data_IF_434416491838
#
_entry.id   IF_434416491838
#
_cell.length_a   1.000
_cell.length_b   1.000
_cell.length_c   1.000
_cell.angle_alpha   90.00
_cell.angle_beta   90.00
_cell.angle_gamma   90.00
#
_symmetry.space_group_name_H-M   'P 1'
#
loop_
_entity.id
_entity.type
_entity.pdbx_description
1 polymer ?
#
# COMPACT_ATOMS: atom_id res chain seq x y z
N UNK A 1 -28.60 43.44 -16.07
CA UNK A 1 -27.14 43.29 -15.93
C UNK A 1 -26.52 42.75 -14.38
N UNK A 2 -27.60 42.92 -13.22
CA UNK A 2 -27.10 42.64 -12.27
C UNK A 2 -27.21 41.10 -11.76
N UNK A 3 -27.63 40.08 -12.88
CA UNK A 3 -26.94 38.51 -12.65
C UNK A 3 -25.55 38.23 -13.10
N UNK A 4 -24.93 38.95 -13.90
CA UNK A 4 -23.62 38.77 -14.58
C UNK A 4 -22.66 39.31 -13.91
N UNK A 5 -22.73 40.02 -12.85
CA UNK A 5 -21.78 40.59 -11.44
C UNK A 5 -21.53 40.40 -10.54
N UNK A 6 -23.09 39.28 -9.87
CA UNK A 6 -22.91 38.21 -8.91
C UNK A 6 -22.10 37.18 -9.26
N UNK A 7 -22.35 36.41 -10.54
CA UNK A 7 -21.19 35.20 -11.12
C UNK A 7 -20.00 35.08 -10.84
N UNK A 8 -19.58 36.57 -11.33
CA UNK A 8 -17.94 36.96 -11.65
C UNK A 8 -17.55 36.85 -10.03
N UNK A 9 -18.22 37.94 -9.15
CA UNK A 9 -18.17 38.26 -8.07
C UNK A 9 -17.55 36.75 -7.36
N UNK A 10 -18.78 35.86 -7.33
CA UNK A 10 -18.57 34.65 -6.58
C UNK A 10 -17.55 33.63 -7.17
N UNK A 11 -17.47 33.52 -8.52
CA UNK A 11 -15.96 33.10 -9.56
C UNK A 11 -14.68 33.51 -8.49
N UNK A 12 -14.31 35.19 -8.61
CA UNK A 12 -13.38 35.51 -8.06
C UNK A 12 -13.17 35.72 -6.55
N UNK A 13 -14.15 34.86 -5.55
CA UNK A 13 -14.42 34.99 -4.11
C UNK A 13 -13.69 33.25 -4.16
N UNK A 14 -13.95 32.55 -4.95
CA UNK A 14 -13.64 30.63 -5.16
C UNK A 14 -12.55 30.94 -5.41
N UNK A 15 -11.41 31.64 -6.76
CA UNK A 15 -10.50 31.72 -7.00
C UNK A 15 -9.52 32.28 -5.61
N UNK A 16 -9.92 33.20 -4.94
CA UNK A 16 -8.92 33.93 -3.97
C UNK A 16 -8.99 33.00 -3.02
N UNK A 17 -9.88 32.10 -2.44
CA UNK A 17 -10.04 31.17 -0.97
C UNK A 17 -9.28 30.19 -1.78
N UNK A 18 -9.41 29.73 -3.34
CA UNK A 18 -8.24 28.71 -3.50
C UNK A 18 -6.62 28.56 -3.69
N UNK A 19 -6.23 30.03 -3.80
CA UNK A 19 -4.95 30.75 -3.31
C UNK A 19 -4.52 30.98 -2.66
N UNK A 20 -5.36 31.58 -1.56
CA UNK A 20 -5.00 31.68 -0.32
C UNK A 20 -4.79 30.41 0.00
N UNK A 21 -5.67 29.55 0.41
CA UNK A 21 -5.41 27.88 0.39
C UNK A 21 -4.39 27.40 0.17
N UNK A 22 -3.94 27.32 -0.97
CA UNK A 22 -2.72 27.35 -1.86
C UNK A 22 -1.39 27.70 -0.78
N UNK A 23 -1.34 29.10 -1.15
CA UNK A 23 -0.21 29.88 -0.13
C UNK A 23 -0.27 29.22 1.84
N UNK A 24 -1.02 29.02 1.92
CA UNK A 24 -0.93 29.00 3.33
C UNK A 24 -0.08 27.34 3.78
N UNK A 25 -0.57 26.36 2.57
CA UNK A 25 -0.06 24.97 2.36
C UNK A 25 1.40 24.95 2.36
N UNK A 26 1.40 25.97 1.12
CA UNK A 26 3.05 25.97 0.65
C UNK A 26 3.84 27.02 1.77
N UNK A 27 3.10 27.93 2.89
CA UNK A 27 4.06 28.38 4.02
C UNK A 27 4.14 27.42 4.91
N UNK A 28 3.03 26.43 5.34
CA UNK A 28 3.07 25.10 6.06
C UNK A 28 4.24 24.27 5.75
N UNK A 29 4.61 24.11 4.47
CA UNK A 29 5.63 22.98 3.98
C UNK A 29 6.97 23.77 3.88
N UNK A 30 6.98 24.80 3.48
CA UNK A 30 8.29 26.07 3.98
C UNK A 30 8.76 25.56 5.40
N UNK A 31 7.93 26.44 6.49
CA UNK A 31 8.29 25.89 7.68
C UNK A 31 8.59 24.55 8.36
N UNK A 32 7.73 23.43 7.54
CA UNK A 32 8.03 22.11 7.74
C UNK A 32 10.13 21.58 7.43
N UNK A 33 9.95 22.18 6.28
CA UNK A 33 11.27 21.92 5.90
C UNK A 33 12.28 22.85 6.27
N UNK A 34 12.06 23.89 6.84
CA UNK A 34 12.96 24.37 7.88
C UNK A 34 13.53 23.99 9.34
N UNK A 35 12.11 23.60 9.63
CA UNK A 35 12.38 22.71 10.98
C UNK A 35 12.98 21.53 10.60
N UNK A 36 12.98 20.80 9.83
CA UNK A 36 13.67 19.98 9.37
C UNK A 36 14.94 19.61 9.01
N UNK A 37 15.15 20.83 8.54
CA UNK A 37 16.89 21.49 8.05
C UNK A 37 17.67 21.35 9.57
N UNK A 38 16.81 22.59 10.11
CA UNK A 38 17.53 22.76 11.50
C UNK A 38 17.56 21.44 12.77
N UNK A 39 16.93 20.51 12.42
CA UNK A 39 16.55 19.31 13.26
C UNK A 39 17.77 18.44 12.74
N UNK A 40 18.09 18.38 11.67
CA UNK A 40 19.85 17.69 10.95
C UNK A 40 20.41 18.31 11.25
N UNK A 41 20.84 19.82 10.86
CA UNK A 41 21.92 20.14 11.35
C UNK A 41 22.30 20.02 12.84
N UNK A 42 21.50 20.30 13.44
CA UNK A 42 21.70 20.02 15.01
C UNK A 42 21.90 18.17 15.42
N UNK A 43 21.69 17.68 15.05
CA UNK A 43 22.15 16.38 14.31
C UNK A 43 23.44 16.00 14.40
N UNK A 44 23.52 16.82 13.61
CA UNK A 44 25.27 16.36 13.35
C UNK A 44 26.43 16.73 14.46
N UNK A 45 26.08 17.47 15.87
CA UNK A 45 26.83 18.38 16.68
C UNK A 45 26.44 17.11 18.25
N UNK A 46 25.44 16.20 17.55
CA UNK A 46 25.20 15.00 18.57
C UNK A 46 26.49 14.31 19.10
N UNK A 47 27.38 13.84 18.48
CA UNK A 47 28.65 13.15 18.77
C UNK A 47 30.06 14.05 18.40
N UNK A 48 30.00 15.51 18.21
CA UNK A 48 31.09 16.30 17.89
C UNK A 48 32.31 16.34 19.35
N UNK A 49 31.68 15.89 20.44
CA UNK A 49 32.84 15.51 21.41
C UNK A 49 33.49 14.11 21.68
N UNK A 50 32.84 13.29 20.83
CA UNK A 50 32.74 11.76 20.87
C UNK A 50 34.28 11.81 19.99
N UNK A 51 35.47 10.69 20.67
CA UNK A 51 36.50 10.40 19.28
C UNK A 51 35.92 9.39 18.06
N UNK A 52 36.32 9.76 16.68
CA UNK A 52 35.76 8.75 15.51
C UNK A 52 35.74 7.45 16.25
N UNK A 53 36.24 6.86 16.73
CA UNK A 53 36.70 5.23 17.53
C UNK A 53 35.52 4.78 17.81
N UNK A 54 34.63 5.51 18.57
CA UNK A 54 33.16 5.41 19.36
C UNK A 54 32.46 5.81 18.55
N UNK A 55 32.26 6.94 17.53
CA UNK A 55 30.81 7.49 16.45
C UNK A 55 30.80 6.85 15.17
N UNK A 56 31.87 6.15 14.59
CA UNK A 56 32.05 6.33 13.49
C UNK A 56 31.85 4.39 13.09
N UNK A 57 30.89 4.19 12.88
CA UNK A 57 30.87 2.63 12.78
C UNK A 57 31.43 2.07 11.79
N UNK A 58 32.01 2.35 10.92
CA UNK A 58 33.31 1.56 10.14
C UNK A 58 34.43 1.52 11.13
N UNK A 59 35.02 2.39 11.52
CA UNK A 59 36.02 2.59 13.00
C UNK A 59 35.74 1.26 13.94
N UNK A 60 34.41 1.45 14.84
CA UNK A 60 34.25 0.60 15.67
C UNK A 60 34.23 -0.76 15.37
N UNK A 61 33.69 -0.98 14.04
CA UNK A 61 33.48 -2.08 13.48
C UNK A 61 34.95 -2.92 13.27
N UNK A 62 35.77 -2.11 12.79
CA UNK A 62 37.31 -2.50 12.85
C UNK A 62 37.88 -3.02 13.32
N UNK A 63 37.40 -2.28 14.83
CA UNK A 63 38.10 -2.98 16.31
C UNK A 63 37.34 -4.50 16.80
N UNK A 64 35.87 -4.34 16.12
CA UNK A 64 35.73 -5.97 16.36
C UNK A 64 35.96 -6.63 15.46
N UNK A 65 36.66 -6.37 13.93
CA UNK A 65 37.00 -7.05 13.06
C UNK A 65 38.43 -7.92 13.99
N UNK A 66 39.15 -6.58 13.86
CA UNK A 66 40.64 -6.97 14.63
C UNK A 66 40.64 -8.14 16.22
N UNK A 67 39.40 -7.91 16.62
CA UNK A 67 39.08 -8.66 17.62
C UNK A 67 39.08 -10.11 17.32
N UNK A 68 37.81 -10.19 16.41
CA UNK A 68 37.19 -11.60 15.27
C UNK A 68 38.04 -12.31 14.95
N UNK A 69 39.73 -11.39 14.27
CA UNK A 69 40.72 -11.86 13.44
C UNK A 69 41.52 -12.73 14.85
N UNK A 70 42.16 -11.79 15.68
CA UNK A 70 43.05 -12.38 16.51
C UNK A 70 42.62 -12.90 18.10
N UNK A 71 41.68 -13.07 18.43
CA UNK A 71 40.74 -13.78 19.39
C UNK A 71 39.70 -14.27 18.84
N UNK A 72 39.43 -14.49 18.27
CA UNK A 72 38.09 -15.38 17.84
C UNK A 72 37.37 -16.39 18.90
N UNK A 73 38.33 -17.04 19.83
CA UNK A 73 36.83 -17.33 20.57
C UNK A 73 36.74 -16.66 21.86
N UNK A 74 37.12 -15.86 22.29
CA UNK A 74 36.72 -14.78 23.10
C UNK A 74 36.06 -13.93 22.60
N UNK A 75 36.31 -13.58 21.29
CA UNK A 75 34.61 -12.97 20.31
C UNK A 75 33.43 -13.60 20.28
N UNK A 76 33.51 -15.03 19.68
CA UNK A 76 32.16 -15.67 20.05
C UNK A 76 31.95 -16.19 21.28
N UNK A 77 32.35 -16.14 22.43
CA UNK A 77 32.21 -16.89 23.83
C UNK A 77 31.57 -15.63 24.39
N UNK A 78 31.93 -14.36 24.24
CA UNK A 78 31.37 -12.91 24.53
C UNK A 78 30.39 -12.41 23.93
N UNK A 79 29.49 -13.39 22.39
CA UNK A 79 28.45 -12.84 21.71
C UNK A 79 28.41 -11.68 21.10
N UNK A 80 29.20 -11.28 20.55
CA UNK A 80 29.71 -9.99 20.31
C UNK A 80 28.83 -9.19 19.17
N UNK A 81 28.77 -10.54 18.01
CA UNK A 81 27.52 -10.12 17.01
C UNK A 81 26.40 -10.15 17.48
N UNK A 82 25.64 -10.76 18.37
CA UNK A 82 24.48 -10.01 19.19
C UNK A 82 24.39 -8.72 19.78
N UNK A 83 25.62 -8.45 20.40
CA UNK A 83 25.91 -7.05 21.31
C UNK A 83 26.00 -5.85 20.21
N UNK A 84 26.56 -6.21 18.99
CA UNK A 84 26.75 -4.89 17.85
C UNK A 84 25.56 -4.27 17.45
N UNK A 85 24.70 -5.20 17.34
CA UNK A 85 23.17 -4.28 16.80
C UNK A 85 22.76 -3.35 18.44
N UNK A 86 22.88 -3.36 19.32
CA UNK A 86 22.53 -2.69 20.09
C UNK A 86 23.49 -1.66 20.32
N UNK A 87 25.01 -1.87 19.98
CA UNK A 87 26.01 -1.01 20.37
C UNK A 87 25.62 0.35 19.13
N UNK A 88 25.58 0.02 17.98
CA UNK A 88 25.78 0.51 16.62
C UNK A 88 23.86 1.23 16.63
N UNK A 89 23.18 1.23 17.41
CA UNK A 89 21.83 1.82 17.22
C UNK A 89 21.91 3.48 16.84
N UNK A 90 22.54 3.79 18.66
CA UNK A 90 21.97 5.47 18.80
C UNK A 90 23.04 6.10 17.35
N UNK A 91 23.99 5.41 16.75
CA UNK A 91 24.73 6.14 15.96
C UNK A 91 23.98 6.00 14.44
N UNK A 92 23.69 4.58 14.14
CA UNK A 92 22.45 4.02 13.28
C UNK A 92 21.36 4.72 13.12
N UNK A 93 20.27 4.99 14.18
CA UNK A 93 19.38 6.18 14.48
C UNK A 93 19.57 7.45 13.79
N UNK A 94 20.35 8.23 14.31
CA UNK A 94 21.50 9.42 13.83
C UNK A 94 21.36 9.38 12.60
N UNK A 95 21.96 8.93 11.76
CA UNK A 95 22.02 9.04 10.50
C UNK A 95 20.63 9.06 9.48
N UNK A 96 19.95 7.54 10.30
CA UNK A 96 18.55 7.57 9.82
C UNK A 96 17.80 8.85 9.90
N UNK A 97 18.12 9.68 10.85
CA UNK A 97 17.02 10.69 10.97
C UNK A 97 16.78 11.36 9.38
N UNK A 98 17.24 11.53 8.68
CA UNK A 98 17.50 12.55 7.38
C UNK A 98 16.23 11.61 6.47
N UNK A 99 16.39 10.27 6.88
CA UNK A 99 15.36 9.31 6.01
C UNK A 99 13.62 9.27 6.05
N UNK A 100 13.23 9.15 5.19
CA UNK A 100 11.86 9.13 4.96
C UNK A 100 11.23 7.91 4.33
N UNK A 101 10.83 6.69 4.38
CA UNK A 101 10.15 5.48 4.15
C UNK A 101 9.43 5.60 3.07
N UNK A 102 8.06 6.87 3.26
CA UNK A 102 7.22 7.01 2.67
C UNK A 102 7.93 8.06 1.25
N UNK A 103 8.94 8.49 0.75
CA UNK A 103 9.62 8.92 -0.77
C UNK A 103 10.78 7.79 -1.07
N UNK A 104 10.60 8.45 -2.77
CA UNK A 104 10.87 7.90 -3.44
C UNK A 104 12.14 6.92 -3.12
N UNK A 105 12.57 5.66 -3.71
CA UNK A 105 13.49 4.89 -3.69
C UNK A 105 14.83 5.23 -3.87
N UNK A 106 15.29 6.31 -4.87
CA UNK A 106 16.66 7.39 -4.67
C UNK A 106 16.96 7.42 -3.59
N UNK A 107 16.49 7.70 -2.59
CA UNK A 107 17.41 8.20 -1.40
C UNK A 107 16.78 7.02 -0.31
N UNK A 108 17.55 6.05 -0.41
CA UNK A 108 17.63 4.45 0.38
C UNK A 108 18.45 4.65 1.50
N UNK A 109 18.32 3.66 2.38
CA UNK A 109 18.63 3.74 3.90
C UNK A 109 20.41 2.69 3.80
N UNK A 110 20.41 2.06 2.58
CA UNK A 110 21.50 1.68 1.85
C UNK A 110 22.19 2.31 1.50
N UNK A 111 21.86 3.60 1.00
CA UNK A 111 23.41 4.47 0.77
C UNK A 111 24.05 5.10 1.16
N UNK A 112 23.36 5.12 2.90
CA UNK A 112 24.34 5.78 4.18
C UNK A 112 25.48 5.11 4.57
N UNK A 113 26.27 5.52 5.73
CA UNK A 113 27.84 5.15 5.04
C UNK A 113 27.59 3.66 6.29
N UNK A 114 27.09 3.69 7.05
CA UNK A 114 26.34 2.58 8.34
C UNK A 114 26.49 1.38 7.35
N UNK A 115 25.64 1.14 6.23
CA UNK A 115 25.01 0.00 5.97
C UNK A 115 26.36 -0.67 5.01
N UNK A 116 26.97 0.00 3.91
CA UNK A 116 28.21 -0.82 3.81
C UNK A 116 28.89 -1.02 4.74
N UNK A 117 29.48 -0.34 5.77
CA UNK A 117 30.19 -0.95 6.61
C UNK A 117 29.78 -2.01 7.76
N UNK A 118 28.59 -2.03 8.13
CA UNK A 118 28.02 -3.21 8.70
C UNK A 118 27.76 -4.31 7.11
N UNK A 119 27.72 -4.43 5.88
CA UNK A 119 27.45 -5.20 5.29
C UNK A 119 28.93 -5.81 4.75
N UNK A 120 30.17 -4.78 5.10
CA UNK A 120 31.31 -5.69 4.56
C UNK A 120 31.94 -6.29 5.84
N UNK A 121 31.68 -5.97 7.29
CA UNK A 121 31.66 -6.91 8.27
C UNK A 121 31.03 -7.92 8.26
N UNK A 122 30.05 -8.30 7.90
CA UNK A 122 29.34 -9.62 7.88
C UNK A 122 29.62 -10.12 6.52
N UNK A 123 29.82 -9.58 5.51
CA UNK A 123 30.11 -10.32 4.11
C UNK A 123 31.85 -10.01 3.57
N UNK A 124 32.35 -9.27 4.30
CA UNK A 124 33.57 -9.25 3.61
C UNK A 124 34.30 -10.21 2.71
N UNK A 125 35.41 -9.75 2.11
CA UNK A 125 36.83 -10.69 1.52
C UNK A 125 37.04 -11.79 2.59
N UNK A 126 37.17 -12.94 2.42
CA UNK A 126 37.62 -13.66 3.77
C UNK A 126 36.84 -14.18 4.73
N UNK A 127 35.59 -13.69 4.47
CA UNK A 127 34.32 -13.87 5.54
C UNK A 127 33.38 -15.38 5.30
N UNK A 128 34.34 -15.98 4.36
CA UNK A 128 33.41 -17.52 3.80
C UNK A 128 33.22 -18.62 4.61
N UNK A 129 33.92 -18.54 5.85
CA UNK A 129 33.96 -19.20 7.09
C UNK A 129 33.08 -18.92 8.52
N UNK A 130 32.74 -17.31 8.15
CA UNK A 130 31.62 -16.70 9.09
C UNK A 130 30.92 -17.39 9.64
N UNK A 131 31.03 -17.91 10.85
CA UNK A 131 29.76 -18.21 11.62
C UNK A 131 28.28 -17.54 11.20
N UNK A 132 27.22 -18.23 11.29
CA UNK A 132 25.86 -17.44 10.53
C UNK A 132 25.23 -16.72 11.64
N UNK A 133 25.31 -16.49 13.02
CA UNK A 133 25.34 -15.27 13.31
C UNK A 133 25.98 -14.24 13.21
N UNK A 134 27.06 -14.04 12.49
CA UNK A 134 27.79 -13.18 12.17
C UNK A 134 27.12 -12.50 11.08
N UNK A 135 26.98 -13.41 10.14
CA UNK A 135 26.66 -13.03 8.55
C UNK A 135 24.98 -12.44 9.11
N UNK A 136 24.24 -12.84 10.10
CA UNK A 136 22.85 -12.47 10.17
C UNK A 136 22.80 -11.01 10.71
N UNK A 137 24.02 -10.69 11.65
CA UNK A 137 24.19 -8.84 12.01
C UNK A 137 23.70 -8.22 11.28
N UNK A 138 23.70 -8.08 9.71
CA UNK A 138 23.45 -7.29 8.78
C UNK A 138 21.46 -6.84 9.12
N UNK A 139 20.62 -8.20 8.89
CA UNK A 139 19.97 -8.35 9.27
C UNK A 139 18.93 -7.98 10.49
N UNK A 140 19.97 -7.84 11.57
CA UNK A 140 19.84 -7.87 13.17
C UNK A 140 20.05 -6.38 13.06
N UNK A 141 20.63 -5.75 12.99
CA UNK A 141 20.92 -4.51 12.40
C UNK A 141 19.74 -3.56 11.96
N UNK A 142 19.32 -4.14 10.94
CA UNK A 142 18.07 -3.28 10.14
C UNK A 142 16.89 -3.43 11.09
N UNK A 143 16.86 -4.67 11.42
CA UNK A 143 15.28 -5.18 12.16
C UNK A 143 15.77 -4.37 13.90
N UNK A 144 16.63 -3.79 13.81
CA UNK A 144 16.90 -2.84 15.65
C UNK A 144 16.88 -1.61 15.27
N UNK A 145 16.86 -1.13 13.82
CA UNK A 145 16.90 0.45 13.58
C UNK A 145 16.41 0.81 12.68
N UNK A 146 16.11 0.61 11.64
CA UNK A 146 15.16 0.74 10.30
C UNK A 146 14.03 0.22 10.69
N UNK A 147 13.66 -0.93 10.82
CA UNK A 147 12.22 -1.03 10.99
C UNK A 147 11.33 -0.35 12.83
N UNK A 148 11.97 0.36 13.40
CA UNK A 148 11.07 0.67 14.41
C UNK A 148 10.87 1.76 13.79
N UNK A 149 11.81 2.83 13.11
CA UNK A 149 11.52 4.09 12.11
C UNK A 149 10.41 3.74 11.00
N UNK A 150 10.41 2.59 10.12
CA UNK A 150 9.46 2.07 9.57
C UNK A 150 7.98 2.19 9.82
N UNK A 151 7.50 1.61 11.08
CA UNK A 151 6.64 1.52 12.23
C UNK A 151 6.01 2.89 12.83
N UNK A 152 6.97 3.55 13.11
CA UNK A 152 6.49 5.13 13.70
C UNK A 152 6.42 6.19 12.00
N UNK A 153 6.64 5.61 11.32
CA UNK A 153 5.44 6.56 10.23
C UNK A 153 4.40 5.73 9.84
N UNK A 154 4.44 4.46 9.81
CA UNK A 154 3.26 3.69 9.79
C UNK A 154 1.87 4.42 10.29
N UNK A 155 2.32 4.21 11.66
CA UNK A 155 1.19 4.87 13.16
C UNK A 155 1.08 6.36 12.62
N UNK A 156 2.09 7.50 12.38
CA UNK A 156 2.32 8.51 12.57
C UNK A 156 1.52 9.54 11.16
N UNK A 157 2.53 8.80 10.10
CA UNK A 157 2.75 9.75 9.49
C UNK A 157 1.98 9.12 8.13
N UNK A 158 2.22 7.82 7.50
CA UNK A 158 1.60 7.15 6.68
C UNK A 158 -0.07 7.50 6.39
N UNK A 159 -0.29 7.96 5.11
CA UNK A 159 -1.65 8.25 4.69
C UNK A 159 -2.17 6.97 3.81
N UNK A 160 -2.96 6.27 3.90
CA UNK A 160 -2.93 4.61 3.49
C UNK A 160 -3.78 5.08 2.05
N UNK A 161 -4.65 6.77 1.95
CA UNK A 161 -5.37 7.19 0.72
C UNK A 161 -4.37 7.58 -0.18
N UNK A 162 -2.62 7.68 0.27
CA UNK A 162 -1.69 8.73 -0.75
C UNK A 162 -1.43 7.07 -1.77
N UNK A 163 -1.39 6.70 -2.89
CA UNK A 163 -1.54 6.62 -4.00
C UNK A 163 0.12 5.99 -4.01
N UNK A 164 0.77 6.91 -3.87
CA UNK A 164 2.86 7.28 -3.50
C UNK A 164 3.31 6.68 -2.30
N UNK A 165 2.68 7.18 -1.54
CA UNK A 165 3.24 6.65 0.11
C UNK A 165 2.75 4.99 0.21
N UNK A 166 1.78 4.77 -0.36
CA UNK A 166 1.47 3.49 -0.19
C UNK A 166 2.16 2.23 -1.04
N UNK A 167 2.46 3.24 -2.14
CA UNK A 167 3.19 2.09 -3.20
C UNK A 167 5.14 2.14 -2.87
N UNK A 168 5.14 3.24 -2.41
CA UNK A 168 7.01 3.36 -2.08
C UNK A 168 6.84 2.28 -0.32
N UNK A 169 6.13 2.50 0.41
CA UNK A 169 6.04 1.67 1.67
C UNK A 169 5.90 0.48 1.36
N UNK A 170 5.25 -0.22 0.27
CA UNK A 170 5.20 -1.22 0.32
C UNK A 170 5.88 -2.11 -0.57
N UNK A 171 6.99 -1.42 -1.08
CA UNK A 171 7.73 -1.43 -2.30
C UNK A 171 9.27 -1.82 -1.42
N UNK A 172 9.63 -0.96 -0.29
CA UNK A 172 10.20 -0.73 0.84
C UNK A 172 9.99 -2.11 1.43
N UNK A 173 9.17 -2.73 1.87
CA UNK A 173 8.36 -3.72 3.53
C UNK A 173 8.66 -5.38 2.18
N UNK A 174 8.36 -4.76 0.37
CA UNK A 174 8.99 -6.68 -0.46
C UNK A 174 10.40 -6.54 -0.22
N UNK A 175 11.13 -5.65 -0.65
CA UNK A 175 12.80 -5.77 -0.32
C UNK A 175 13.10 -6.21 0.67
N UNK A 176 12.51 -5.37 1.79
CA UNK A 176 13.08 -5.61 3.60
C UNK A 176 13.15 -7.28 3.74
N UNK A 177 12.33 -7.77 2.88
CA UNK A 177 11.63 -9.38 3.13
C UNK A 177 12.54 -9.91 2.10
N UNK A 178 12.75 -9.46 0.89
CA UNK A 178 13.16 -10.54 -0.01
C UNK A 178 14.56 -10.50 -0.14
N UNK A 179 15.30 -9.27 0.57
CA UNK A 179 16.93 -8.88 0.64
C UNK A 179 17.65 -9.94 1.57
N UNK A 180 16.84 -8.93 3.01
CA UNK A 180 16.91 -9.14 4.37
C UNK A 180 15.96 -10.22 5.56
N UNK A 181 15.44 -11.06 4.53
CA UNK A 181 14.32 -11.71 5.39
C UNK A 181 13.82 -11.56 6.71
N UNK A 182 13.17 -10.11 6.69
CA UNK A 182 12.39 -9.26 7.48
C UNK A 182 10.99 -9.55 7.31
N UNK A 183 10.58 -9.59 8.37
CA UNK A 183 9.07 -10.17 8.74
C UNK A 183 8.68 -11.78 8.58
N UNK A 184 9.75 -12.60 8.73
CA UNK A 184 9.30 -14.29 8.71
C UNK A 184 8.37 -14.00 10.07
N UNK A 185 7.17 -14.19 10.11
CA UNK A 185 5.97 -14.11 10.99
C UNK A 185 5.11 -13.11 10.82
N UNK A 186 3.62 -13.84 10.77
CA UNK A 186 2.12 -13.04 9.99
C UNK A 186 2.23 -11.95 11.68
N UNK A 187 2.79 -12.01 12.70
CA UNK A 187 2.39 -11.16 14.01
C UNK A 187 3.84 -10.41 14.49
N UNK A 188 4.76 -9.78 13.36
CA UNK A 188 5.21 -9.20 13.47
C UNK A 188 4.93 -7.83 13.98
N UNK A 189 5.50 -7.31 14.96
CA UNK A 189 5.29 -5.54 15.35
C UNK A 189 4.45 -4.66 14.17
N UNK A 190 5.64 -4.37 12.91
CA UNK A 190 5.18 -3.87 11.73
C UNK A 190 3.64 -4.29 10.82
N UNK A 191 4.02 -5.65 10.98
CA UNK A 191 2.50 -6.25 10.53
C UNK A 191 0.97 -5.54 11.31
N UNK A 192 1.32 -5.66 12.12
CA UNK A 192 0.39 -4.95 13.10
C UNK A 192 -0.10 -4.00 13.07
N UNK A 193 1.03 -2.85 13.21
CA UNK A 193 1.01 -1.27 12.50
C UNK A 193 0.30 -0.98 11.65
N UNK A 194 0.66 -1.51 10.28
CA UNK A 194 -0.13 -1.11 9.08
C UNK A 194 -1.60 -1.97 9.31
N UNK A 195 -1.80 -3.02 9.72
CA UNK A 195 -3.01 -3.52 9.64
C UNK A 195 -4.34 -2.52 10.73
N UNK A 196 -3.78 -2.12 11.53
CA UNK A 196 -4.25 -1.05 12.91
C UNK A 196 -4.01 0.19 12.08
N UNK A 197 -3.28 0.53 11.20
CA UNK A 197 -3.33 1.75 10.45
C UNK A 197 -4.61 1.30 9.35
N UNK A 198 -4.69 0.85 8.51
CA UNK A 198 -5.15 0.21 7.64
C UNK A 198 -7.08 0.60 8.13
N UNK A 199 -7.08 -0.32 9.19
CA UNK A 199 -8.12 -0.41 9.92
C UNK A 199 -9.00 0.90 10.33
N UNK A 200 -7.81 1.57 10.88
CA UNK A 200 -8.35 3.10 11.06
C UNK A 200 -8.70 3.73 10.25
N UNK A 201 -8.11 3.78 9.09
CA UNK A 201 -8.18 4.65 8.16
C UNK A 201 -9.60 4.25 7.11
N UNK A 202 -9.91 3.11 6.86
CA UNK A 202 -11.64 2.19 7.26
C UNK A 202 -12.76 2.60 7.91
N UNK A 203 -12.42 2.50 9.37
CA UNK A 203 -13.36 3.07 10.50
C UNK A 203 -13.51 4.61 10.66
N UNK A 204 -12.64 5.35 10.03
CA UNK A 204 -12.64 6.98 10.51
C UNK A 204 -12.89 7.72 9.95
N UNK A 205 -11.73 7.06 8.64
CA UNK A 205 -11.77 8.39 7.09
C UNK A 205 -12.64 7.90 5.79
N UNK A 206 -12.94 6.67 6.20
CA UNK A 206 -14.18 6.10 4.93
C UNK A 206 -15.87 6.44 4.92
N UNK A 207 -16.35 7.49 4.51
CA UNK A 207 -17.74 7.84 4.69
C UNK A 207 -18.20 8.09 3.33
N UNK A 208 -19.22 7.37 2.65
CA UNK A 208 -20.14 7.58 1.67
C UNK A 208 -21.64 7.99 2.37
N UNK A 209 -21.53 8.74 1.36
CA UNK A 209 -22.88 9.61 2.01
C UNK A 209 -24.23 8.77 1.16
N UNK A 210 -25.11 8.49 1.78
CA UNK A 210 -26.69 8.34 1.36
C UNK A 210 -27.69 8.96 0.85
N UNK A 211 -27.92 9.37 -0.27
CA UNK A 211 -28.67 10.01 -0.96
C UNK A 211 -29.83 9.58 -1.45
N UNK A 212 -31.17 9.99 -0.84
CA UNK A 212 -32.24 9.57 -1.90
C UNK A 212 -32.00 9.34 -3.74
N UNK A 213 -32.72 8.48 -4.25
CA UNK A 213 -32.63 8.75 -5.70
C UNK A 213 -32.88 9.67 -6.43
N UNK A 214 -33.59 10.37 -6.10
CA UNK A 214 -34.28 11.85 -6.66
C UNK A 214 -32.98 12.90 -6.78
N UNK A 215 -32.01 12.55 -6.02
CA UNK A 215 -31.32 13.68 -6.26
C UNK A 215 -29.67 13.86 -6.80
N UNK A 216 -29.80 11.99 -6.77
CA UNK A 216 -28.98 11.84 -7.68
C UNK A 216 -29.28 11.17 -8.90
N UNK A 217 -30.20 11.40 -9.16
CA UNK A 217 -30.81 11.41 -11.04
C UNK A 217 -30.04 12.63 -11.97
N UNK A 218 -29.67 13.86 -11.50
CA UNK A 218 -28.80 14.83 -11.76
C UNK A 218 -27.47 14.63 -11.44
N UNK A 219 -27.00 13.83 -12.24
CA UNK A 219 -25.13 13.52 -12.12
C UNK A 219 -24.44 14.80 -12.00
N UNK A 220 -24.72 16.07 -12.17
CA UNK A 220 -24.15 17.37 -12.28
C UNK A 220 -24.26 17.75 -10.18
N UNK A 221 -25.12 17.24 -9.80
CA UNK A 221 -25.93 17.87 -8.69
C UNK A 221 -24.66 17.73 -7.66
N UNK A 222 -24.45 18.80 -7.28
CA UNK A 222 -23.41 18.45 -5.95
C UNK A 222 -23.38 17.53 -4.88
N UNK A 223 -24.57 16.54 -4.94
CA UNK A 223 -24.71 15.74 -4.07
C UNK A 223 -24.53 14.35 -4.86
N UNK A 224 -24.35 14.17 -5.59
CA UNK A 224 -23.86 13.64 -7.22
C UNK A 224 -22.79 13.21 -7.23
N UNK A 225 -22.08 14.14 -7.44
CA UNK A 225 -20.74 14.77 -7.27
C UNK A 225 -19.89 14.60 -5.81
N UNK A 226 -20.34 14.60 -4.78
CA UNK A 226 -19.63 14.69 -3.92
C UNK A 226 -19.52 13.12 -3.13
N UNK A 227 -20.91 12.72 -3.16
CA UNK A 227 -20.65 10.95 -3.12
C UNK A 227 -19.91 10.26 -4.51
N UNK A 228 -20.10 10.62 -5.27
CA UNK A 228 -19.17 9.63 -6.49
C UNK A 228 -18.18 9.71 -6.28
N UNK A 229 -16.76 11.48 -5.66
CA UNK A 229 -15.85 11.66 -5.10
C UNK A 229 -15.21 10.35 -3.70
N UNK A 230 -16.00 10.39 -3.27
CA UNK A 230 -16.04 9.62 -1.85
C UNK A 230 -16.20 8.00 -2.10
N UNK A 231 -17.01 7.64 -3.09
CA UNK A 231 -16.98 6.39 -3.61
C UNK A 231 -15.51 6.06 -4.24
N UNK A 232 -15.26 6.71 -5.22
CA UNK A 232 -13.96 6.97 -5.53
C UNK A 232 -12.45 6.64 -4.80
N UNK A 233 -12.71 7.45 -4.07
CA UNK A 233 -11.67 7.45 -2.34
C UNK A 233 -11.82 6.32 -1.74
N UNK A 234 -12.86 5.17 -1.51
CA UNK A 234 -13.23 4.23 -0.84
C UNK A 234 -12.48 3.25 -2.27
N UNK A 235 -12.45 3.10 -3.27
CA UNK A 235 -12.48 2.26 -4.40
C UNK A 235 -10.20 2.50 -4.04
N UNK A 236 -10.18 4.13 -4.29
CA UNK A 236 -8.64 3.63 -4.15
C UNK A 236 -7.56 3.16 -3.00
N UNK A 237 -8.42 3.19 -2.38
CA UNK A 237 -8.15 2.80 -0.75
C UNK A 237 -8.13 1.07 -0.80
N UNK A 238 -9.46 0.47 -1.68
CA UNK A 238 -8.95 -0.83 -1.83
C UNK A 238 -8.12 -0.74 -2.69
N UNK A 239 -7.64 -0.50 -4.12
CA UNK A 239 -6.82 -1.23 -4.78
C UNK A 239 -5.59 0.04 -4.09
N UNK A 240 -5.11 0.08 -3.08
CA UNK A 240 -4.09 0.02 -2.20
C UNK A 240 -3.88 -0.13 -1.13
N UNK A 241 -4.62 -0.85 -0.18
CA UNK A 241 -4.55 -2.19 0.42
C UNK A 241 -4.50 -3.34 -0.17
N UNK A 242 -4.99 -4.07 -1.41
CA UNK A 242 -4.39 -5.12 -2.73
C UNK A 242 -2.75 -5.03 -2.78
N UNK A 243 -2.15 -3.80 -2.57
CA UNK A 243 -0.58 -3.70 -2.86
C UNK A 243 0.08 -4.83 -1.56
N UNK A 244 -0.41 -4.75 -0.39
CA UNK A 244 0.18 -5.25 0.61
C UNK A 244 -0.04 -7.17 0.72
N UNK A 245 -0.70 -7.21 -0.32
CA UNK A 245 0.01 -8.78 -0.73
C UNK A 245 0.99 -9.29 -1.35
N UNK A 246 1.83 -10.30 -1.07
CA UNK A 246 1.37 -11.14 0.13
C UNK A 246 2.05 -10.54 1.88
N UNK A 247 2.30 -9.63 1.51
CA UNK A 247 3.16 -8.59 2.74
C UNK A 247 2.01 -9.22 4.36
N UNK A 248 0.73 -8.93 4.06
CA UNK A 248 0.04 -8.75 5.20
C UNK A 248 -0.88 -10.66 5.09
N UNK A 249 -0.85 -10.88 5.93
CA UNK A 249 -1.85 -12.37 6.30
C UNK A 249 -3.54 -12.20 5.62
N UNK A 250 -3.66 -13.32 4.74
CA UNK A 250 -4.90 -13.30 3.91
C UNK A 250 -6.33 -12.79 4.34
N UNK A 251 -6.06 -13.44 5.48
CA UNK A 251 -7.72 -13.70 6.61
C UNK A 251 -7.70 -11.44 6.89
N UNK A 252 -6.78 -11.49 7.17
CA UNK A 252 -6.60 -9.68 7.85
C UNK A 252 -6.86 -8.83 6.69
N UNK A 253 -6.24 -8.88 5.45
CA UNK A 253 -6.14 -8.51 4.73
C UNK A 253 -8.07 -8.61 3.58
N UNK A 254 -7.78 -9.80 3.72
CA UNK A 254 -9.55 -10.03 3.34
C UNK A 254 -10.91 -9.55 4.28
N UNK A 255 -10.69 -9.45 5.42
CA UNK A 255 -11.18 -8.51 6.42
C UNK A 255 -11.56 -7.45 6.09
N UNK A 256 -10.43 -6.58 6.37
CA UNK A 256 -10.61 -5.18 5.54
C UNK A 256 -11.06 -5.23 4.46
N UNK A 257 -10.54 -5.63 3.15
CA UNK A 257 -10.81 -5.38 2.05
C UNK A 257 -12.23 -5.61 1.17
N UNK A 258 -12.58 -7.01 1.80
CA UNK A 258 -13.54 -7.48 1.38
C UNK A 258 -15.09 -6.89 2.21
N UNK A 259 -15.22 -7.55 3.79
CA UNK A 259 -16.12 -7.13 5.04
C UNK A 259 -16.03 -5.95 5.40
N UNK A 260 -15.13 -4.97 5.38
CA UNK A 260 -15.12 -4.19 5.87
C UNK A 260 -15.09 -2.52 5.05
N UNK A 261 -14.41 -2.88 3.82
CA UNK A 261 -14.57 -1.88 2.68
C UNK A 261 -15.74 -1.88 1.33
N UNK A 262 -15.27 -3.28 0.70
CA UNK A 262 -16.51 -3.51 -0.06
C UNK A 262 -17.94 -3.74 0.06
N UNK A 263 -18.45 -4.78 0.98
CA UNK A 263 -19.46 -5.18 2.06
C UNK A 263 -20.27 -4.07 2.27
N UNK A 264 -19.62 -3.29 3.27
CA UNK A 264 -20.10 -2.57 3.78
C UNK A 264 -20.14 -1.06 3.44
N UNK A 265 -19.31 -0.52 2.36
CA UNK A 265 -19.50 0.51 1.97
C UNK A 265 -19.86 0.85 0.21
N UNK A 266 -18.87 -0.19 -0.48
CA UNK A 266 -19.53 0.30 -2.05
C UNK A 266 -20.33 -0.85 -2.35
N UNK A 267 -20.90 -2.01 -1.89
CA UNK A 267 -21.83 -2.36 -2.16
C UNK A 267 -23.13 -1.84 -2.31
N UNK A 268 -23.59 -1.28 -1.00
CA UNK A 268 -24.51 -0.05 -0.95
C UNK A 268 -24.22 1.04 -2.16
N UNK A 269 -23.52 1.20 -2.38
CA UNK A 269 -23.33 2.01 -3.30
C UNK A 269 -23.32 1.70 -5.11
N UNK A 270 -23.39 0.47 -5.36
CA UNK A 270 -23.32 0.20 -6.66
C UNK A 270 -25.24 -0.05 -7.04
N UNK A 271 -25.42 -0.79 -5.80
CA UNK A 271 -27.07 -0.94 -6.10
C UNK A 271 -27.98 0.21 -6.68
N UNK A 272 -27.76 1.41 -6.70
CA UNK A 272 -27.86 2.55 -7.46
C UNK A 272 -27.40 3.57 -8.22
N UNK A 273 -26.42 2.91 -8.99
CA UNK A 273 -25.90 3.31 -9.97
C UNK A 273 -25.82 2.85 -11.76
N UNK A 274 -26.34 3.47 -13.00
CA UNK A 274 -26.08 2.23 -14.01
C UNK A 274 -24.90 3.01 -14.61
N UNK A 275 -24.56 1.62 -15.27
CA UNK A 275 -23.36 1.25 -16.14
C UNK A 275 -21.97 2.14 -16.03
N UNK A 276 -21.61 2.15 -14.99
CA UNK A 276 -20.26 2.73 -14.77
C UNK A 276 -18.82 1.36 -14.78
N UNK A 277 -17.41 1.87 -15.16
CA UNK A 277 -16.58 0.94 -15.58
C UNK A 277 -15.73 0.80 -13.95
N UNK A 278 -16.47 0.98 -12.54
CA UNK A 278 -16.25 0.55 -11.48
C UNK A 278 -16.06 -0.66 -10.70
N UNK A 279 -16.70 -1.75 -11.62
CA UNK A 279 -16.88 -2.96 -11.03
C UNK A 279 -15.46 -3.44 -11.83
N UNK A 280 -14.92 -3.13 -12.42
CA UNK A 280 -13.46 -3.84 -13.83
C UNK A 280 -12.89 -2.70 -12.23
N UNK A 281 -12.53 -2.17 -11.86
CA UNK A 281 -11.43 -1.45 -10.84
C UNK A 281 -11.81 -1.78 -9.41
N UNK A 282 -12.84 -2.39 -9.10
CA UNK A 282 -13.01 -2.88 -7.64
C UNK A 282 -12.62 -4.50 -8.08
N UNK A 283 -12.77 -5.10 -9.43
CA UNK A 283 -12.19 -6.62 -9.69
C UNK A 283 -10.70 -6.18 -9.60
N UNK A 284 -9.85 -5.78 -10.14
CA UNK A 284 -8.57 -5.45 -10.67
C UNK A 284 -8.04 -4.98 -9.32
N UNK A 285 -8.65 -4.29 -8.53
CA UNK A 285 -7.76 -4.28 -6.82
C UNK A 285 -7.87 -5.31 -6.01
N UNK A 286 -8.53 -6.31 -6.37
CA UNK A 286 -8.15 -7.56 -5.69
C UNK A 286 -7.36 -8.31 -5.69
N UNK A 287 -6.17 -8.89 -5.05
CA UNK A 287 -4.92 -9.89 -5.52
C UNK A 287 -5.71 -11.17 -5.88
N UNK A 288 -4.53 -11.69 -6.69
CA UNK A 288 -4.98 -12.72 -8.05
C UNK A 288 -4.59 -14.03 -7.33
N UNK A 289 -3.57 -13.94 -5.99
CA UNK A 289 -2.53 -14.74 -5.27
C UNK A 289 -4.51 -15.44 -4.53
N UNK A 290 -5.98 -14.50 -4.35
CA UNK A 290 -6.55 -15.00 -3.60
C UNK A 290 -7.40 -16.34 -4.24
N UNK A 291 -7.10 -15.91 -5.59
CA UNK A 291 -7.77 -16.92 -6.48
C UNK A 291 -7.08 -18.40 -6.99
N UNK A 292 -5.90 -18.04 -6.96
CA UNK A 292 -5.04 -18.96 -7.49
C UNK A 292 -5.36 -20.32 -7.05
N UNK A 293 -5.07 -21.52 -7.51
CA UNK A 293 -5.57 -23.17 -7.31
C UNK A 293 -7.20 -23.52 -6.50
N UNK A 294 -8.09 -22.17 -6.46
CA UNK A 294 -9.39 -22.11 -6.01
C UNK A 294 -10.25 -22.09 -7.40
N UNK A 295 -11.35 -23.36 -7.25
CA UNK A 295 -12.79 -23.68 -8.15
C UNK A 295 -13.80 -22.61 -7.81
N UNK A 296 -13.73 -21.65 -6.70
CA UNK A 296 -15.12 -21.29 -5.99
C UNK A 296 -14.75 -20.14 -5.65
N UNK A 297 -15.76 -18.97 -5.90
CA UNK A 297 -16.01 -17.51 -5.36
C UNK A 297 -15.57 -17.11 -4.01
N UNK A 298 -14.89 -16.46 -3.35
CA UNK A 298 -14.58 -16.11 -1.94
C UNK A 298 -16.23 -16.01 -1.81
N UNK A 299 -16.59 -16.28 -0.15
CA UNK A 299 -17.79 -16.31 0.10
C UNK A 299 -18.49 -14.85 0.28
N UNK A 300 -17.50 -14.05 1.13
CA UNK A 300 -17.49 -12.62 1.11
C UNK A 300 -17.96 -11.79 -0.08
N UNK A 301 -17.84 -12.15 -1.55
CA UNK A 301 -17.87 -11.72 -2.55
C UNK A 301 -18.95 -11.99 -3.37
N UNK A 302 -20.10 -12.84 -2.50
CA UNK A 302 -20.94 -13.35 -3.24
C UNK A 302 -22.06 -12.23 -3.39
N UNK A 303 -22.02 -10.58 -2.35
CA UNK A 303 -22.52 -9.50 -2.82
C UNK A 303 -22.29 -9.00 -3.99
N UNK A 304 -21.15 -8.62 -4.35
CA UNK A 304 -20.54 -8.60 -5.77
C UNK A 304 -20.95 -9.33 -6.66
N UNK A 305 -20.72 -10.66 -6.81
CA UNK A 305 -21.21 -11.87 -7.79
C UNK A 305 -22.69 -11.52 -8.32
N UNK A 306 -23.37 -10.93 -7.29
CA UNK A 306 -24.82 -11.36 -7.35
C UNK A 306 -25.37 -9.75 -8.60
N UNK A 307 -24.61 -8.71 -7.59
CA UNK A 307 -24.40 -7.44 -8.62
C UNK A 307 -24.22 -7.44 -9.66
N UNK A 308 -23.14 -8.35 -10.15
CA UNK A 308 -22.39 -8.57 -11.64
C UNK A 308 -23.63 -9.11 -12.38
N UNK A 309 -24.00 -10.42 -11.92
CA UNK A 309 -25.27 -11.17 -12.93
C UNK A 309 -26.42 -10.41 -13.05
N UNK A 310 -26.72 -9.45 -12.20
CA UNK A 310 -28.32 -8.69 -11.99
C UNK A 310 -27.53 -7.64 -12.99
N UNK A 311 -26.59 -7.52 -13.35
CA UNK A 311 -26.20 -6.26 -14.23
C UNK A 311 -26.29 -6.82 -15.51
N UNK A 312 -25.57 -8.12 -15.63
CA UNK A 312 -25.58 -8.78 -16.99
C UNK A 312 -27.17 -8.92 -17.65
N UNK A 313 -27.63 -9.85 -16.63
CA UNK A 313 -29.53 -9.39 -16.92
C UNK A 313 -29.94 -8.45 -17.33
N UNK A 314 -29.91 -6.95 -16.88
CA UNK A 314 -30.21 -6.08 -16.98
C UNK A 314 -29.87 -5.79 -18.65
N UNK A 315 -28.78 -5.58 -18.64
CA UNK A 315 -27.99 -5.52 -20.18
C UNK A 315 -28.56 -6.51 -21.36
N UNK A 316 -28.72 -7.34 -21.22
CA UNK A 316 -29.22 -8.36 -21.82
C UNK A 316 -30.88 -8.03 -22.16
N UNK A 317 -31.48 -7.68 -21.42
CA UNK A 317 -33.01 -7.65 -21.41
C UNK A 317 -33.65 -6.52 -22.06
N UNK A 318 -33.00 -5.34 -21.63
CA UNK A 318 -33.18 -4.06 -22.12
C UNK A 318 -32.43 -3.48 -23.66
N UNK A 319 -31.24 -4.24 -23.62
CA UNK A 319 -30.79 -3.74 -25.11
C UNK A 319 -30.42 -4.81 -26.30
N UNK A 320 -30.22 -4.75 -27.67
CA UNK A 320 -30.57 -6.28 -28.72
C UNK A 320 -29.25 -6.36 -28.67
N UNK A 321 -28.44 -7.98 -28.46
CA UNK A 321 -27.42 -8.14 -28.04
C UNK A 321 -26.84 -8.27 -29.19
N UNK A 322 -27.12 -8.43 -30.17
CA UNK A 322 -26.56 -7.97 -31.61
C UNK A 322 -25.98 -6.01 -31.87
N UNK A 323 -25.79 -5.26 -31.08
CA UNK A 323 -25.49 -4.07 -30.92
C UNK A 323 -23.60 -4.36 -29.37
N UNK A 324 -22.87 -3.84 -31.10
CA UNK A 324 -21.29 -4.24 -30.42
C UNK A 324 -21.25 -3.65 -29.24
N UNK A 325 -21.30 -2.19 -28.47
CA UNK A 325 -21.62 -1.80 -27.73
C UNK A 325 -22.09 -2.56 -26.06
N UNK A 326 -23.09 -3.28 -26.60
CA UNK A 326 -23.77 -4.25 -25.29
C UNK A 326 -22.94 -5.18 -25.30
N UNK A 327 -22.57 -5.96 -26.58
CA UNK A 327 -21.67 -7.35 -26.29
C UNK A 327 -20.17 -6.95 -25.50
N UNK A 328 -19.54 -6.03 -25.88
CA UNK A 328 -18.22 -5.23 -24.61
C UNK A 328 -19.04 -5.56 -23.81
N UNK A 329 -19.50 -4.74 -23.24
CA UNK A 329 -19.85 -4.49 -21.76
C UNK A 329 -20.61 -5.80 -21.14
N UNK A 330 -20.96 -6.90 -21.63
CA UNK A 330 -21.44 -8.19 -21.19
C UNK A 330 -20.03 -9.19 -21.42
N UNK A 331 -19.40 -8.79 -22.40
CA UNK A 331 -18.06 -9.75 -21.94
C UNK A 331 -17.25 -8.88 -21.23
N UNK A 332 -17.13 -8.36 -20.84
CA UNK A 332 -16.42 -7.31 -19.38
C UNK A 332 -16.61 -8.02 -18.05
N UNK A 333 -18.21 -7.76 -17.98
CA UNK A 333 -19.30 -8.95 -16.97
C UNK A 333 -18.47 -9.97 -17.02
N UNK A 334 -18.45 -10.75 -17.65
CA UNK A 334 -18.39 -12.21 -17.86
C UNK A 334 -16.56 -12.61 -17.59
N UNK A 335 -15.92 -11.38 -18.16
CA UNK A 335 -14.63 -11.09 -17.78
C UNK A 335 -13.94 -11.18 -16.14
N UNK A 336 -14.97 -10.31 -15.51
CA UNK A 336 -14.84 -9.63 -13.92
C UNK A 336 -15.77 -11.28 -13.15
N UNK A 337 -16.02 -11.74 -13.40
CA UNK A 337 -17.01 -13.28 -13.23
C UNK A 337 -15.88 -13.85 -13.53
N UNK A 338 -15.32 -14.52 -14.34
CA UNK A 338 -13.95 -15.28 -14.18
C UNK A 338 -12.87 -15.13 -13.21
N UNK A 339 -12.53 -13.47 -13.23
CA UNK A 339 -11.17 -13.22 -12.64
C UNK A 339 -11.84 -13.67 -11.22
N UNK A 340 -12.78 -13.68 -10.70
CA UNK A 340 -13.35 -14.22 -9.24
C UNK A 340 -13.79 -15.31 -9.44
N UNK A 341 -13.78 -15.91 -9.75
CA UNK A 341 -13.85 -17.71 -10.03
C UNK A 341 -15.25 -17.89 -9.95
N UNK A 342 -16.56 -17.35 -10.62
CA UNK A 342 -17.33 -17.81 -10.22
C UNK A 342 -18.24 -18.46 -12.14
N UNK A 343 -17.64 -19.46 -11.82
CA UNK A 343 -17.69 -20.03 -13.28
C UNK A 343 -19.20 -20.45 -13.74
N UNK A 344 -19.99 -21.17 -12.27
CA UNK A 344 -21.53 -21.19 -12.76
C UNK A 344 -22.28 -19.98 -13.11
N UNK A 345 -21.98 -18.80 -12.66
CA UNK A 345 -22.70 -17.83 -13.39
C UNK A 345 -22.65 -17.55 -14.44
N UNK A 346 -21.27 -17.94 -15.17
CA UNK A 346 -20.44 -17.45 -16.66
C UNK A 346 -21.89 -18.50 -17.31
N UNK A 347 -21.61 -19.66 -16.86
CA UNK A 347 -22.58 -20.86 -17.83
C UNK A 347 -23.82 -20.32 -17.82
N UNK A 348 -24.61 -19.72 -17.14
CA UNK A 348 -25.81 -19.17 -16.40
C UNK A 348 -26.28 -18.10 -17.64
N UNK A 349 -25.19 -17.08 -17.46
CA UNK A 349 -25.43 -16.00 -18.29
C UNK A 349 -25.21 -16.50 -19.84
N UNK A 350 -24.29 -17.66 -20.08
CA UNK A 350 -24.16 -17.77 -21.58
C UNK A 350 -25.08 -18.36 -22.42
N UNK A 351 -25.24 -19.57 -21.68
CA UNK A 351 -26.78 -20.51 -22.15
C UNK A 351 -28.09 -19.84 -22.17
N UNK A 352 -28.03 -18.78 -21.10
CA UNK A 352 -29.63 -18.06 -21.20
C UNK A 352 -29.31 -16.84 -22.78
N UNK A 353 -28.50 -16.27 -22.76
CA UNK A 353 -28.00 -15.05 -23.82
C UNK A 353 -27.28 -15.18 -24.78
N UNK A 354 -27.29 -16.58 -25.50
CA UNK A 354 -26.04 -16.89 -26.53
C UNK A 354 -25.00 -16.46 -26.44
N UNK A 355 -23.96 -16.40 -25.49
CA UNK A 355 -22.81 -16.04 -24.93
C UNK A 355 -21.77 -16.92 -25.57
N UNK A 356 -21.95 -18.04 -25.57
CA UNK A 356 -21.25 -19.28 -25.40
C UNK A 356 -19.90 -19.24 -26.09
N UNK A 357 -19.52 -18.39 -27.22
CA UNK A 357 -18.79 -18.26 -28.44
C UNK A 357 -17.90 -17.60 -27.44
N UNK A 358 -18.37 -16.43 -26.18
CA UNK A 358 -17.50 -15.50 -25.28
C UNK A 358 -16.59 -16.68 -24.55
N UNK A 359 -17.17 -17.87 -23.94
CA UNK A 359 -15.95 -18.96 -23.25
C UNK A 359 -14.98 -18.91 -23.64
N UNK A 360 -15.23 -19.23 -24.82
CA UNK A 360 -13.86 -20.17 -25.52
C UNK A 360 -13.04 -19.08 -26.14
N UNK A 361 -13.23 -17.99 -26.97
CA UNK A 361 -12.63 -16.83 -27.52
C UNK A 361 -11.74 -16.18 -26.07
N UNK A 362 -12.28 -15.67 -25.06
CA UNK A 362 -11.66 -15.73 -23.97
C UNK A 362 -11.18 -16.57 -22.83
N UNK A 363 -11.24 -17.57 -23.02
CA UNK A 363 -10.66 -18.51 -21.96
C UNK A 363 -11.53 -18.53 -20.68
N UNK A 364 -12.55 -18.16 -20.68
CA UNK A 364 -13.25 -17.57 -19.11
C UNK A 364 -13.35 -18.78 -18.31
N UNK A 365 -13.05 -20.27 -18.70
CA UNK A 365 -13.08 -21.36 -17.39
C UNK A 365 -11.93 -22.05 -17.13
N UNK A 366 -10.75 -21.62 -18.29
CA UNK A 366 -9.35 -21.95 -18.22
C UNK A 366 -8.36 -21.23 -17.69
N UNK A 367 -8.73 -20.08 -16.73
CA UNK A 367 -7.56 -19.15 -16.37
C UNK A 367 -6.65 -20.28 -15.31
N UNK A 368 -6.24 -21.26 -15.50
CA UNK A 368 -4.97 -21.91 -14.96
C UNK A 368 -3.75 -21.32 -15.51
N UNK A 369 -3.16 -19.92 -15.11
CA UNK A 369 -2.10 -19.14 -15.33
C UNK A 369 -1.33 -19.21 -14.55
N UNK A 370 -0.03 -19.85 -14.10
CA UNK A 370 1.09 -19.50 -13.40
C UNK A 370 0.97 -18.92 -12.27
#
# INVERSE_FOLDING_TARGET
MCQSGAIYFGSYISRLKTEWRKRERERERERERERRAAILLKSQEIFSDVHDDFHDVKRILSRFEEWRSFYSDSYHTAYISLCLPKLLNPIIRQQLLGWNPLKDANVDFEKLPWFTAVETFCHGYGHEELENIDREMLSNVIERTVIPKITAFVELVWDPMSLRQSACLTELCHRLREDYSIFEGEQSKPVTAVIGRLKNCVDEDVFIPLYPKKLLEDRLSPQSQFRNQQFWMAIKLLGNMGKWDPLLPDSALQELMLDKLLCRYLMISLGSQTFSNNDIRIADSLPTSWFRGKNECLPQLQSFKNHLVQKAHNICKHQPPEAPDTRLTVVEVLQILSRIRCHDAIMSIAEKYHYEDVIYSHQLLNQETE
#
